data_IF_616463100486
#
_entry.id   IF_616463100486
#
_cell.length_a   1.000
_cell.length_b   1.000
_cell.length_c   1.000
_cell.angle_alpha   90.00
_cell.angle_beta   90.00
_cell.angle_gamma   90.00
#
_symmetry.space_group_name_H-M   'P 1'
#
loop_
_entity.id
_entity.type
_entity.pdbx_description
1 polymer ?
#
# COMPACT_ATOMS: atom_id res chain seq x y z
N UNK A 1 24.58 11.75 -9.30
CA UNK A 1 23.49 12.14 -8.96
C UNK A 1 23.88 12.44 -7.58
N UNK A 2 23.22 14.28 -7.45
CA UNK A 2 23.86 14.74 -6.09
C UNK A 2 22.68 14.73 -5.00
N UNK A 3 23.37 14.49 -3.81
CA UNK A 3 22.58 14.07 -2.53
C UNK A 3 22.46 15.40 -1.75
N UNK A 4 20.80 15.62 -1.65
CA UNK A 4 20.40 17.05 -1.35
C UNK A 4 19.83 16.42 0.14
N UNK A 5 20.36 17.19 1.27
CA UNK A 5 19.71 16.48 2.68
C UNK A 5 18.80 17.44 3.54
N UNK A 6 17.66 16.75 3.36
CA UNK A 6 16.43 17.32 4.02
C UNK A 6 16.86 18.75 5.52
N UNK A 7 16.44 19.34 5.55
CA UNK A 7 16.74 20.21 6.50
C UNK A 7 16.22 19.55 8.24
N UNK A 8 16.58 20.06 9.09
CA UNK A 8 16.36 19.46 10.10
C UNK A 8 15.08 19.87 10.61
N UNK A 9 14.34 18.94 11.17
CA UNK A 9 12.51 19.27 11.57
C UNK A 9 11.96 20.55 10.70
N UNK A 10 12.36 19.78 9.57
CA UNK A 10 11.18 20.80 8.25
C UNK A 10 10.43 19.59 7.54
N UNK A 11 8.90 19.12 8.24
CA UNK A 11 8.52 17.91 7.59
C UNK A 11 8.31 18.43 6.01
N UNK A 12 7.47 19.80 6.19
CA UNK A 12 7.32 19.93 4.48
C UNK A 12 8.64 19.62 3.81
N UNK A 13 9.89 19.89 4.03
CA UNK A 13 10.73 19.73 3.02
C UNK A 13 11.12 17.81 3.28
N UNK A 14 10.29 17.49 3.33
CA UNK A 14 10.54 15.88 3.54
C UNK A 14 9.00 15.08 3.53
N UNK A 15 8.11 16.03 2.53
CA UNK A 15 6.57 15.87 2.87
C UNK A 15 6.33 14.80 2.37
N UNK A 16 6.69 14.11 1.09
CA UNK A 16 6.78 13.24 0.72
C UNK A 16 6.66 10.99 1.88
N UNK A 17 8.18 11.02 2.12
CA UNK A 17 8.09 10.60 3.35
C UNK A 17 7.48 10.42 4.66
N UNK A 18 7.00 12.24 4.88
CA UNK A 18 5.93 12.12 6.17
C UNK A 18 4.77 11.74 5.89
N UNK A 19 4.13 11.73 4.39
CA UNK A 19 2.97 10.96 3.82
C UNK A 19 3.34 9.59 4.01
N UNK A 20 4.08 8.71 3.87
CA UNK A 20 4.36 7.62 3.77
C UNK A 20 4.19 6.92 4.68
N UNK A 21 5.05 7.62 6.06
CA UNK A 21 5.02 7.38 7.52
C UNK A 21 4.14 7.23 8.04
N UNK A 22 3.20 8.83 8.01
CA UNK A 22 1.96 8.62 8.38
C UNK A 22 1.03 7.84 7.78
N UNK A 23 1.27 7.08 6.38
CA UNK A 23 0.45 6.11 5.80
C UNK A 23 0.59 4.87 6.36
N UNK A 24 1.69 4.14 6.57
CA UNK A 24 2.19 3.35 7.40
C UNK A 24 1.84 2.92 8.41
N UNK A 25 1.63 4.22 9.35
CA UNK A 25 1.36 4.27 10.29
C UNK A 25 -0.54 3.84 11.00
N UNK A 26 -0.79 4.46 9.97
CA UNK A 26 -2.67 4.28 10.30
C UNK A 26 -3.07 3.23 9.48
N UNK A 27 -2.44 2.38 8.73
CA UNK A 27 -2.72 1.40 8.17
C UNK A 27 -2.51 -0.19 8.31
N UNK A 28 -1.28 0.16 9.35
CA UNK A 28 -0.23 -1.11 9.64
C UNK A 28 0.02 -0.98 11.31
N UNK A 29 1.20 0.01 11.54
CA UNK A 29 1.57 -0.07 12.92
C UNK A 29 1.16 0.40 14.15
N UNK A 30 -0.67 1.32 14.04
CA UNK A 30 -0.97 1.48 14.93
C UNK A 30 -1.84 0.03 15.37
N UNK A 31 -2.11 -0.94 14.45
CA UNK A 31 -2.73 -2.43 14.52
C UNK A 31 -1.95 -3.07 14.91
N UNK A 32 -0.54 -3.83 14.70
CA UNK A 32 0.50 -4.88 14.74
C UNK A 32 1.37 -4.10 15.68
N UNK A 33 1.34 -5.02 16.81
CA UNK A 33 2.47 -4.94 18.28
C UNK A 33 3.89 -5.18 17.44
N UNK A 34 4.84 -4.92 16.79
CA UNK A 34 5.98 -4.84 16.61
C UNK A 34 6.87 -6.03 17.63
N UNK A 35 7.17 -7.24 17.84
CA UNK A 35 8.65 -7.64 18.65
C UNK A 35 9.38 -7.61 18.35
N UNK A 36 10.18 -6.79 17.34
CA UNK A 36 11.68 -6.53 16.89
C UNK A 36 12.13 -6.11 15.65
N UNK A 37 13.21 -6.08 15.17
CA UNK A 37 13.61 -5.35 13.86
C UNK A 37 12.87 -6.89 12.71
N UNK A 38 13.70 -7.83 13.03
CA UNK A 38 12.71 -8.54 11.83
C UNK A 38 11.83 -8.78 11.71
N UNK A 39 11.13 -8.79 12.81
CA UNK A 39 9.45 -8.91 12.26
C UNK A 39 8.97 -7.42 12.22
N UNK A 40 9.48 -6.62 12.61
CA UNK A 40 9.07 -5.16 11.86
C UNK A 40 9.62 -4.82 9.97
N UNK A 41 10.27 -5.24 9.45
CA UNK A 41 11.04 -5.81 8.33
C UNK A 41 10.00 -6.46 7.88
N UNK A 42 9.81 -7.58 7.97
CA UNK A 42 8.43 -8.55 7.66
C UNK A 42 7.54 -7.73 7.60
N UNK A 43 6.57 -6.82 8.44
CA UNK A 43 5.70 -6.52 7.96
C UNK A 43 5.98 -4.94 7.14
N UNK A 44 6.60 -4.63 7.07
CA UNK A 44 7.19 -3.34 6.30
C UNK A 44 7.29 -4.04 4.85
N UNK A 45 7.92 -4.82 4.18
CA UNK A 45 8.23 -5.20 2.93
C UNK A 45 6.71 -5.89 2.85
N UNK A 46 6.02 -7.03 3.60
CA UNK A 46 4.73 -6.87 3.03
C UNK A 46 3.79 -6.31 2.68
N UNK A 47 4.47 -4.57 3.46
CA UNK A 47 3.37 -3.93 3.58
C UNK A 47 3.74 -2.99 1.87
N UNK A 48 4.87 -2.66 1.74
CA UNK A 48 5.61 -2.51 0.64
C UNK A 48 4.81 -2.99 -0.82
N UNK A 49 4.71 -4.93 -0.51
CA UNK A 49 3.98 -5.25 -1.87
C UNK A 49 3.07 -5.21 -1.48
N UNK A 50 1.85 -4.85 -1.10
CA UNK A 50 0.51 -4.29 -1.14
C UNK A 50 0.51 -3.17 -1.04
N UNK A 51 1.08 -1.76 -1.10
CA UNK A 51 1.23 -0.68 -1.54
C UNK A 51 1.73 -0.62 -3.00
N UNK A 52 1.79 -1.38 -3.37
CA UNK A 52 2.70 -1.12 -4.74
C UNK A 52 1.84 -1.49 -5.48
N UNK A 53 1.38 -2.84 -5.41
CA UNK A 53 0.95 -3.98 -6.44
C UNK A 53 -0.88 -3.71 -6.17
N UNK A 54 -1.13 -3.73 -5.20
CA UNK A 54 -2.49 -3.66 -5.09
C UNK A 54 -3.50 -2.45 -4.63
N UNK A 55 -2.41 -1.53 -3.86
CA UNK A 55 -3.67 -0.52 -2.79
C UNK A 55 -3.53 0.71 -4.20
N UNK A 56 -5.27 0.90 -4.40
CA UNK A 56 -6.02 1.86 -5.31
C UNK A 56 -5.38 3.46 -4.55
N UNK A 57 -4.64 3.65 -5.96
CA UNK A 57 -4.56 5.26 -6.22
C UNK A 57 -5.54 5.97 -7.12
N UNK A 58 -6.55 7.04 -6.55
CA UNK A 58 -7.37 7.96 -7.00
C UNK A 58 -6.73 8.99 -7.87
N UNK A 59 -5.86 9.18 -7.90
CA UNK A 59 -4.77 9.96 -8.79
C UNK A 59 -4.57 9.35 -10.12
N UNK A 60 -4.56 7.99 -10.07
CA UNK A 60 -4.20 6.94 -11.48
C UNK A 60 -5.22 6.06 -11.49
N UNK A 61 -6.94 6.50 -11.57
CA UNK A 61 -8.11 6.05 -11.64
C UNK A 61 -8.32 4.51 -11.11
N UNK A 62 -7.70 4.73 -9.54
CA UNK A 62 -7.93 3.32 -8.43
C UNK A 62 -6.48 2.10 -9.05
N UNK A 63 -5.93 2.52 -9.97
CA UNK A 63 -4.97 1.34 -10.32
C UNK A 63 -3.59 1.72 -9.11
N UNK A 64 -3.07 0.56 -8.47
CA UNK A 64 -1.46 0.97 -8.05
C UNK A 64 -1.05 1.19 -8.54
N UNK A 65 0.28 1.81 -7.80
CA UNK A 65 1.86 2.37 -8.51
C UNK A 65 2.14 0.83 -9.95
N UNK A 66 2.24 -0.18 -9.66
CA UNK A 66 3.00 -1.23 -10.42
C UNK A 66 2.46 -1.54 -11.57
N UNK A 67 0.13 -1.21 -11.19
CA UNK A 67 -0.32 -1.66 -12.83
C UNK A 67 0.23 -0.70 -13.66
N UNK A 68 0.37 -0.97 -14.82
CA UNK A 68 0.73 -0.23 -16.34
C UNK A 68 -0.70 -0.02 -16.68
N UNK A 69 -1.43 -1.05 -16.88
CA UNK A 69 -3.01 -1.07 -17.59
C UNK A 69 -4.38 -1.04 -16.82
N UNK A 70 -5.22 -0.98 -16.96
CA UNK A 70 -6.54 -0.66 -16.36
C UNK A 70 -7.06 -2.30 -16.61
N UNK A 71 -7.13 -2.73 -16.31
CA UNK A 71 -8.26 -4.03 -16.07
C UNK A 71 -9.43 -3.73 -17.38
N UNK A 72 -9.59 -4.93 -17.70
CA UNK A 72 -10.88 -4.78 -18.97
C UNK A 72 -12.01 -4.59 -18.09
N UNK A 73 -12.70 -3.45 -18.50
CA UNK A 73 -14.00 -3.39 -17.86
C UNK A 73 -15.15 -4.54 -17.98
N UNK A 74 -15.26 -4.76 -16.28
CA UNK A 74 -16.24 -6.15 -16.14
C UNK A 74 -17.44 -5.69 -16.83
N UNK A 75 -17.97 -6.84 -17.13
CA UNK A 75 -19.32 -6.46 -17.99
C UNK A 75 -20.12 -7.25 -16.81
N UNK A 76 -21.03 -5.79 -16.98
CA UNK A 76 -22.23 -5.79 -15.80
C UNK A 76 -23.30 -7.31 -15.84
N UNK A 77 -23.38 -8.47 -16.75
CA UNK A 77 -23.87 -9.20 -16.75
C UNK A 77 -23.22 -10.38 -16.40
N UNK A 78 -21.78 -10.69 -16.09
CA UNK A 78 -21.25 -11.58 -15.52
C UNK A 78 -20.73 -11.57 -14.12
N UNK A 79 -21.32 -12.03 -13.43
CA UNK A 79 -21.01 -11.87 -11.96
C UNK A 79 -19.80 -12.34 -11.50
N UNK A 80 -18.79 -11.82 -11.55
CA UNK A 80 -17.43 -12.18 -11.33
C UNK A 80 -17.48 -11.99 -9.65
N UNK A 81 -17.21 -13.36 -9.19
CA UNK A 81 -16.97 -13.77 -7.64
C UNK A 81 -15.67 -13.26 -7.16
N UNK A 82 -15.86 -11.90 -6.51
CA UNK A 82 -14.67 -11.31 -5.47
C UNK A 82 -14.23 -12.22 -4.61
N UNK A 83 -12.49 -12.63 -5.11
CA UNK A 83 -12.19 -13.35 -3.92
C UNK A 83 -10.81 -12.12 -3.17
N UNK A 84 -11.72 -12.75 -1.62
CA UNK A 84 -10.89 -11.77 -0.37
C UNK A 84 -9.67 -12.20 0.00
N UNK A 85 -8.61 -11.88 -0.39
CA UNK A 85 -7.54 -11.76 0.63
C UNK A 85 -7.38 -11.21 2.04
N UNK A 86 -7.06 -11.75 3.02
CA UNK A 86 -6.21 -11.20 3.90
C UNK A 86 -4.57 -10.75 4.39
N UNK A 87 -4.36 -10.42 4.63
CA UNK A 87 -2.94 -9.94 4.36
C UNK A 87 -2.50 -8.76 5.92
N UNK A 88 -1.14 -8.96 6.49
CA UNK A 88 -0.82 -8.28 7.57
C UNK A 88 -1.78 -8.78 8.89
N UNK A 89 -2.13 -10.03 9.33
CA UNK A 89 -2.56 -10.58 10.31
C UNK A 89 -4.15 -10.32 10.11
N UNK A 90 -4.73 -9.59 8.83
CA UNK A 90 -5.95 -9.42 8.56
C UNK A 90 -6.17 -8.13 8.77
N UNK A 91 -5.69 -7.47 9.18
CA UNK A 91 -5.78 -5.85 8.89
C UNK A 91 -5.83 -5.04 7.59
N UNK A 92 -5.52 -5.99 6.79
CA UNK A 92 -5.72 -5.47 5.33
C UNK A 92 -6.21 -6.33 4.09
N UNK A 93 -7.44 -6.39 3.91
CA UNK A 93 -8.03 -6.72 2.47
C UNK A 93 -7.99 -6.44 1.44
N UNK A 94 -7.29 -7.24 0.43
CA UNK A 94 -6.96 -7.33 -1.27
C UNK A 94 -7.98 -7.84 -1.80
N UNK A 95 -8.73 -7.20 -2.72
CA UNK A 95 -9.79 -7.77 -3.66
C UNK A 95 -9.40 -8.42 -5.06
N UNK A 96 -10.04 -9.59 -5.52
CA UNK A 96 -9.52 -10.01 -6.65
C UNK A 96 -10.78 -10.37 -7.64
N UNK A 97 -11.05 -9.83 -8.69
CA UNK A 97 -11.93 -10.38 -9.04
C UNK A 97 -10.77 -12.28 -9.41
N UNK A 98 -12.64 -13.02 -10.00
CA UNK A 98 -11.35 -14.36 -10.11
C UNK A 98 -12.05 -14.33 -11.42
N UNK A 99 -10.74 -15.03 -12.12
CA UNK A 99 -10.63 -15.04 -14.01
C UNK A 99 -11.20 -15.67 -14.12
#
# INVERSE_FOLDING_TARGET
MEIIKTPVRAPRANSHCERVIGTLRREVLDHVLILGEAHARQVLTEYQKHYNAHRPRRSRNQLPPEAQEQPPPVQASAARRARRTRVHGGVINEYRYAS
#
